data_IF_485410121056
#
_entry.id   IF_485410121056
#
_cell.length_a   1.000
_cell.length_b   1.000
_cell.length_c   1.000
_cell.angle_alpha   90.00
_cell.angle_beta   90.00
_cell.angle_gamma   90.00
#
_symmetry.space_group_name_H-M   'P 1'
#
loop_
_entity.id
_entity.type
_entity.pdbx_description
1 polymer ?
#
# COMPACT_ATOMS: atom_id res chain seq x y z
N UNK A 1 -4.25 -16.31 4.00
CA UNK A 1 -3.50 -15.99 2.83
C UNK A 1 -4.38 -14.29 2.43
N UNK A 2 -5.67 -14.51 2.45
CA UNK A 2 -6.16 -13.23 1.84
C UNK A 2 -5.72 -11.96 2.89
N UNK A 3 -5.56 -12.51 4.31
CA UNK A 3 -5.29 -11.06 5.19
C UNK A 3 -3.60 -10.88 5.17
N UNK A 4 -2.65 -11.88 4.89
CA UNK A 4 -1.51 -11.31 4.41
C UNK A 4 -1.64 -10.49 3.48
N UNK A 5 -2.43 -10.51 2.07
CA UNK A 5 -2.51 -9.81 1.14
C UNK A 5 -2.78 -8.32 1.31
N UNK A 6 -4.08 -8.30 1.94
CA UNK A 6 -4.19 -7.28 2.54
C UNK A 6 -3.56 -6.01 2.92
N UNK A 7 -2.87 -6.59 4.14
CA UNK A 7 -2.10 -6.29 5.24
C UNK A 7 -1.01 -5.34 4.24
N UNK A 8 0.15 -6.39 3.22
CA UNK A 8 1.00 -6.08 2.54
C UNK A 8 0.84 -4.89 1.52
N UNK A 9 -0.40 -5.17 0.58
CA UNK A 9 -0.88 -4.45 -0.26
C UNK A 9 -2.00 -3.38 -0.43
N UNK A 10 -2.31 -3.18 0.84
CA UNK A 10 -3.35 -2.56 1.51
C UNK A 10 -3.14 -1.45 2.07
N UNK A 11 -1.88 -0.97 2.31
CA UNK A 11 -1.24 0.51 2.94
C UNK A 11 -1.08 1.79 2.37
N UNK A 12 -1.00 2.68 2.62
CA UNK A 12 -0.72 3.96 2.03
C UNK A 12 0.44 4.06 1.46
N UNK A 13 1.38 3.02 2.31
CA UNK A 13 3.03 3.58 1.98
C UNK A 13 3.39 2.58 0.54
N UNK A 14 2.71 1.73 -0.03
CA UNK A 14 3.16 0.80 -1.21
C UNK A 14 2.54 1.56 -2.13
N UNK A 15 1.46 2.23 -2.04
CA UNK A 15 1.31 3.32 -3.86
C UNK A 15 2.18 4.62 -3.25
N UNK A 16 2.11 4.90 -2.18
CA UNK A 16 3.05 6.97 -1.78
C UNK A 16 4.74 6.26 -2.00
N UNK A 17 5.54 5.25 -2.08
CA UNK A 17 6.72 4.83 -2.26
C UNK A 17 6.80 4.92 -3.70
N UNK A 18 6.33 4.39 -4.50
CA UNK A 18 6.79 4.26 -6.17
C UNK A 18 6.50 5.61 -6.49
N UNK A 19 5.15 6.62 -6.20
CA UNK A 19 4.49 7.81 -6.72
C UNK A 19 5.15 8.54 -6.22
N UNK A 20 5.75 8.74 -5.30
CA UNK A 20 7.01 9.81 -4.65
C UNK A 20 8.15 9.53 -5.16
N UNK A 21 8.70 8.77 -5.41
CA UNK A 21 10.07 8.04 -6.02
C UNK A 21 10.32 8.45 -7.55
N UNK A 22 8.73 8.18 -8.17
CA UNK A 22 8.89 8.41 -9.84
C UNK A 22 8.52 10.38 -10.02
N UNK A 23 7.72 10.95 -9.21
CA UNK A 23 7.85 12.69 -9.00
C UNK A 23 8.63 13.37 -8.22
N UNK A 24 9.12 13.00 -7.21
CA UNK A 24 10.19 13.81 -6.66
C UNK A 24 11.17 12.93 -6.54
N UNK A 25 12.06 12.63 -6.91
CA UNK A 25 12.89 11.25 -7.26
C UNK A 25 13.36 11.07 -5.72
N UNK A 26 12.56 11.44 -5.05
CA UNK A 26 12.30 10.96 -3.11
C UNK A 26 12.38 9.42 -3.09
N UNK A 27 12.86 8.70 -2.88
CA UNK A 27 13.63 7.43 -2.29
C UNK A 27 13.25 6.69 -1.06
N UNK A 28 12.53 8.07 -0.28
CA UNK A 28 12.20 8.04 1.43
C UNK A 28 11.33 7.58 1.33
N UNK A 29 10.48 7.44 1.25
CA UNK A 29 8.77 6.34 1.25
C UNK A 29 9.34 5.33 0.53
N UNK A 30 9.70 4.80 -0.61
CA UNK A 30 9.82 3.19 -1.09
C UNK A 30 11.46 2.65 0.36
N UNK A 31 12.11 3.35 0.37
CA UNK A 31 12.62 2.83 1.70
C UNK A 31 11.49 2.11 3.11
N UNK A 32 11.42 3.33 3.28
CA UNK A 32 10.34 2.89 4.73
C UNK A 32 9.67 2.09 4.01
N UNK A 33 8.73 1.84 2.81
CA UNK A 33 8.11 1.36 2.55
C UNK A 33 8.58 -0.55 2.24
N UNK A 34 9.58 -0.52 1.81
CA UNK A 34 10.77 -2.15 1.96
C UNK A 34 11.46 -2.61 3.29
N UNK A 35 11.74 -1.67 4.29
CA UNK A 35 11.89 -2.19 5.31
C UNK A 35 10.52 -2.53 5.87
N UNK A 36 9.53 -1.68 6.11
CA UNK A 36 8.25 -2.00 6.81
C UNK A 36 7.41 -3.67 5.84
N UNK A 37 7.60 -3.69 4.93
CA UNK A 37 7.11 -4.88 3.90
C UNK A 37 8.20 -6.03 4.69
N UNK A 38 9.48 -5.87 5.14
CA UNK A 38 10.21 -6.68 5.19
C UNK A 38 10.13 -7.18 6.64
N UNK A 39 9.59 -6.74 7.78
CA UNK A 39 9.60 -6.33 8.99
C UNK A 39 8.47 -7.37 9.16
N UNK A 40 7.22 -7.08 8.57
CA UNK A 40 5.98 -7.23 8.40
C UNK A 40 5.82 -8.47 7.53
N UNK A 41 6.09 -9.09 6.60
CA UNK A 41 6.36 -10.75 6.07
C UNK A 41 7.23 -11.50 7.04
N UNK A 42 8.43 -10.86 7.95
CA UNK A 42 8.65 -12.00 8.69
C UNK A 42 8.00 -11.91 10.00
N UNK A 43 7.61 -11.24 10.06
CA UNK A 43 6.67 -11.84 11.46
C UNK A 43 5.46 -12.54 10.80
N UNK A 44 4.53 -12.00 9.83
CA UNK A 44 3.62 -12.91 9.53
C UNK A 44 4.27 -15.03 8.83
N UNK A 45 5.61 -14.65 8.45
CA UNK A 45 5.71 -15.77 8.10
C UNK A 45 6.27 -17.08 9.04
N UNK A 46 5.92 -16.43 10.65
CA UNK A 46 6.27 -17.01 11.63
C UNK A 46 4.67 -18.04 12.08
N UNK A 47 3.82 -16.85 11.21
CA UNK A 47 2.17 -17.44 11.38
C UNK A 47 1.70 -18.50 9.99
N UNK A 48 2.15 -17.76 8.40
CA UNK A 48 1.11 -17.78 7.52
C UNK A 48 2.37 -19.10 6.84
N UNK A 49 3.56 -18.99 7.63
CA UNK A 49 4.55 -20.01 6.38
C UNK A 49 4.97 -19.68 5.14
N UNK A 50 4.94 -20.73 4.29
CA UNK A 50 5.30 -20.68 2.73
C UNK A 50 4.53 -19.55 2.02
N UNK A 51 3.35 -19.19 2.63
CA UNK A 51 2.20 -18.81 1.37
C UNK A 51 2.70 -17.09 1.32
N UNK A 52 3.96 -16.40 1.96
CA UNK A 52 4.00 -14.94 1.89
C UNK A 52 4.79 -14.91 0.79
N UNK A 53 5.97 -15.78 0.21
CA UNK A 53 6.12 -15.48 -0.97
C UNK A 53 5.33 -14.85 -1.94
N UNK A 54 4.36 -15.80 -2.17
CA UNK A 54 3.07 -15.28 -3.17
C UNK A 54 3.09 -13.81 -2.90
N UNK A 55 2.33 -13.35 -1.58
CA UNK A 55 2.20 -11.49 -1.27
C UNK A 55 3.41 -10.79 -1.79
N UNK A 56 4.51 -11.14 -1.86
CA UNK A 56 5.73 -10.42 -2.08
C UNK A 56 5.73 -9.98 -3.19
N UNK A 57 5.55 -10.90 -4.22
CA UNK A 57 5.32 -11.42 -5.65
C UNK A 57 4.00 -10.27 -6.20
N UNK A 58 3.02 -10.42 -5.01
CA UNK A 58 1.64 -9.42 -5.58
C UNK A 58 2.57 -7.92 -5.55
N UNK A 59 2.99 -7.78 -4.33
CA UNK A 59 3.50 -6.27 -4.02
C UNK A 59 3.92 -5.81 -4.93
N UNK A 60 4.95 -6.53 -5.43
CA UNK A 60 6.63 -5.76 -6.28
C UNK A 60 5.60 -6.34 -7.68
N UNK A 61 4.49 -6.57 -7.96
CA UNK A 61 3.86 -6.67 -9.28
C UNK A 61 3.05 -5.33 -9.25
N UNK A 62 2.37 -4.70 -8.25
CA UNK A 62 1.50 -3.91 -7.89
C UNK A 62 2.54 -2.34 -7.85
N UNK A 63 4.00 -2.58 -7.01
CA UNK A 63 4.28 -1.26 -7.12
C UNK A 63 5.14 -0.97 -8.30
N UNK A 64 5.69 -2.19 -9.22
CA UNK A 64 6.10 -1.85 -9.97
C UNK A 64 5.36 -0.98 -11.32
N UNK A 65 3.87 -1.19 -11.13
CA UNK A 65 3.15 -1.29 -12.10
C UNK A 65 2.81 0.81 -12.03
N UNK A 66 2.41 0.63 -10.52
CA UNK A 66 2.60 2.12 -9.87
C UNK A 66 3.45 2.55 -10.66
N UNK A 67 4.82 2.66 -10.31
CA UNK A 67 6.05 3.33 -10.66
C UNK A 67 6.09 3.95 -12.15
N UNK A 68 5.36 2.92 -13.05
CA UNK A 68 5.24 3.00 -14.56
C UNK A 68 4.44 3.98 -15.08
N UNK A 69 3.36 3.92 -14.02
CA UNK A 69 1.83 4.60 -14.54
C UNK A 69 1.57 6.13 -13.86
N UNK A 70 3.15 6.36 -12.47
CA UNK A 70 3.33 7.60 -12.05
C UNK A 70 3.66 8.95 -12.94
N UNK A 71 4.59 8.48 -13.95
CA UNK A 71 4.91 9.34 -15.38
C UNK A 71 3.74 10.01 -15.63
N UNK A 72 2.79 9.55 -16.15
CA UNK A 72 1.04 9.72 -16.61
C UNK A 72 0.90 10.55 -15.69
N UNK A 73 0.49 10.13 -14.14
CA UNK A 73 0.00 10.75 -13.40
C UNK A 73 0.38 11.66 -12.80
N UNK A 74 1.66 12.26 -12.97
CA UNK A 74 2.42 13.29 -12.33
C UNK A 74 1.68 14.90 -13.12
N UNK A 75 1.00 14.71 -13.79
CA UNK A 75 0.27 15.73 -14.19
C UNK A 75 -1.02 15.89 -13.39
N UNK A 76 -1.54 15.44 -12.50
CA UNK A 76 -2.56 15.30 -11.93
C UNK A 76 -1.84 15.58 -10.38
N UNK A 77 -0.69 15.32 -9.96
CA UNK A 77 -0.69 14.87 -8.50
C UNK A 77 -0.27 16.03 -8.15
N UNK A 78 -1.05 17.04 -7.51
CA UNK A 78 -0.55 17.82 -6.03
C UNK A 78 -0.39 17.18 -4.74
N UNK A 79 0.30 18.32 -4.15
CA UNK A 79 0.27 17.65 -2.88
C UNK A 79 -0.65 17.71 -1.61
N UNK A 80 -1.81 18.45 -2.13
CA UNK A 80 -3.28 18.20 -1.44
C UNK A 80 -4.04 16.58 -1.72
N UNK A 81 -3.85 16.19 -3.08
CA UNK A 81 -4.31 15.04 -3.60
C UNK A 81 -3.17 13.73 -2.80
N UNK A 82 -1.82 13.84 -2.40
CA UNK A 82 -1.25 13.22 -2.31
C UNK A 82 -1.34 13.09 -0.51
N UNK A 83 -1.88 13.95 0.77
CA UNK A 83 -2.20 13.90 1.53
C UNK A 83 -3.37 13.22 2.02
N UNK A 84 -3.93 13.71 0.92
CA UNK A 84 -5.73 12.31 0.78
C UNK A 84 -5.34 11.15 0.72
N UNK A 85 -4.50 10.72 0.05
CA UNK A 85 -3.92 9.27 -0.28
C UNK A 85 -3.25 8.48 1.09
N UNK A 86 -2.47 9.63 1.42
CA UNK A 86 -1.80 9.33 2.74
C UNK A 86 -2.81 8.70 3.87
N UNK A 87 -3.56 9.52 4.28
CA UNK A 87 -5.01 9.86 5.10
C UNK A 87 -5.54 8.38 5.00
N UNK A 88 -5.86 8.37 3.71
CA UNK A 88 -6.95 7.00 4.05
C UNK A 88 -6.03 5.91 3.69
N UNK A 89 -5.02 5.79 3.06
CA UNK A 89 -3.76 4.52 3.39
C UNK A 89 -3.81 4.25 4.81
N UNK A 90 -3.77 4.90 5.04
CA UNK A 90 -3.43 4.76 6.80
C UNK A 90 -4.37 4.20 7.63
N UNK A 91 -5.19 4.61 7.20
CA UNK A 91 -6.84 4.29 7.52
C UNK A 91 -6.79 3.09 7.05
N UNK A 92 -6.75 2.42 6.63
CA UNK A 92 -6.79 1.35 5.40
C UNK A 92 -6.25 0.24 6.22
N UNK A 93 -4.65 0.45 6.58
CA UNK A 93 -3.68 -0.14 7.12
C UNK A 93 -4.04 -0.50 8.55
N UNK A 94 -4.71 0.46 9.25
CA UNK A 94 -5.31 0.07 10.64
C UNK A 94 -6.64 -0.47 10.65
N UNK A 95 -7.30 -0.69 9.69
CA UNK A 95 -8.50 -1.63 9.69
C UNK A 95 -7.94 -2.57 9.26
N UNK A 96 -6.79 -3.02 8.19
CA UNK A 96 -6.11 -4.42 8.28
C UNK A 96 -5.29 -4.70 9.50
N UNK A 97 -5.13 -4.13 10.17
CA UNK A 97 -4.49 -4.42 11.50
C UNK A 97 -5.41 -5.25 12.77
N UNK A 98 -6.83 -4.44 12.60
CA UNK A 98 -7.41 -4.72 13.36
C UNK A 98 -8.58 -6.20 13.09
N UNK A 99 -8.37 -6.23 11.81
CA UNK A 99 -8.92 -7.21 11.25
C UNK A 99 -7.83 -8.71 11.29
N UNK A 100 -6.50 -8.77 11.72
CA UNK A 100 -5.28 -9.59 12.41
C UNK A 100 -5.98 -10.09 13.83
N UNK A 101 -6.57 -8.75 14.17
CA UNK A 101 -7.17 -9.28 15.80
C UNK A 101 -8.01 -9.96 15.67
N UNK A 102 -8.88 -9.82 14.83
CA UNK A 102 -10.30 -10.83 14.73
C UNK A 102 -11.12 -9.56 15.50
N UNK A 103 -11.03 -8.53 15.34
CA UNK A 103 -11.84 -7.93 16.29
C UNK A 103 -12.97 -6.87 15.09
N UNK A 104 -12.45 -6.87 13.52
CA UNK A 104 -13.35 -6.78 13.03
C UNK A 104 -13.38 -7.32 11.62
N UNK A 105 -14.03 -7.57 10.71
CA UNK A 105 -14.14 -8.35 9.48
C UNK A 105 -14.41 -7.61 8.46
N UNK A 106 -13.50 -6.54 8.14
CA UNK A 106 -13.37 -5.37 7.01
C UNK A 106 -12.64 -5.97 5.99
N UNK A 107 -13.17 -6.19 4.77
CA UNK A 107 -12.66 -6.31 3.38
C UNK A 107 -11.90 -5.10 2.92
N UNK A 108 -10.78 -5.47 3.27
CA UNK A 108 -9.88 -4.29 3.00
C UNK A 108 -9.43 -3.77 1.44
N UNK A 109 -9.58 -5.32 0.88
CA UNK A 109 -9.20 -5.41 -0.29
C UNK A 109 -10.36 -4.71 -1.34
N UNK A 110 -11.60 -3.96 -0.84
CA UNK A 110 -12.53 -3.75 -1.45
C UNK A 110 -12.69 -1.96 -1.10
N UNK A 111 -12.06 -1.43 -0.37
CA UNK A 111 -11.61 -0.36 -0.33
C UNK A 111 -10.36 0.07 -1.09
N UNK A 112 -9.35 -0.61 -1.66
CA UNK A 112 -8.59 -0.08 -2.56
C UNK A 112 -8.78 0.90 -3.37
N UNK A 113 -10.15 0.73 -4.04
CA UNK A 113 -11.28 1.83 -4.85
C UNK A 113 -10.84 2.92 -3.97
N UNK A 114 -11.01 3.37 -2.31
CA UNK A 114 -11.44 4.38 -1.91
C UNK A 114 -10.03 5.33 -2.07
N UNK A 115 -9.00 5.09 -2.77
CA UNK A 115 -7.59 5.62 -2.81
C UNK A 115 -7.45 6.54 -3.82
N UNK A 116 -8.63 6.28 -4.74
CA UNK A 116 -8.65 7.08 -6.45
C UNK A 116 -9.74 7.81 -6.14
N UNK A 117 -10.65 7.95 -5.08
CA UNK A 117 -11.49 9.00 -4.77
C UNK A 117 -10.79 9.97 -4.85
N UNK A 118 -10.29 10.00 -4.14
CA UNK A 118 -9.31 11.82 -3.87
C UNK A 118 -8.81 12.57 -5.84
N UNK A 119 -8.61 11.44 -6.67
CA UNK A 119 -8.11 11.76 -8.00
C UNK A 119 -9.37 12.50 -8.90
N UNK A 120 -10.64 12.13 -8.39
CA UNK A 120 -11.76 12.31 -9.19
C UNK A 120 -11.99 13.65 -8.20
N UNK A 121 -12.21 14.13 -7.22
CA UNK A 121 -12.93 15.11 -6.63
C UNK A 121 -12.35 16.16 -6.77
N UNK A 122 -11.02 16.50 -6.97
CA UNK A 122 -10.10 17.20 -6.38
C UNK A 122 -9.34 17.97 -8.13
#
# INVERSE_FOLDING_TARGET
MNVCISLLCVGSIPILGPLQSALQGDNTFLQINTIFSGITSLILASTFGIGIIFSAFILLVIEVLVFFSADFLSVFMTTNIMNEITLIGVILALCTGLNILKITKIKVLNLLPALFIPIFLL
#
